data_IF_535716678706
#
_entry.id   IF_535716678706
#
_cell.length_a   1.000
_cell.length_b   1.000
_cell.length_c   1.000
_cell.angle_alpha   90.00
_cell.angle_beta   90.00
_cell.angle_gamma   90.00
#
_symmetry.space_group_name_H-M   'P 1'
#
loop_
_entity.id
_entity.type
_entity.pdbx_description
1 polymer ?
#
# COMPACT_ATOMS: atom_id res chain seq x y z
N UNK A 1 49.70 -26.49 -15.57
CA UNK A 1 49.54 -26.45 -14.03
C UNK A 1 48.71 -25.13 -13.75
N UNK A 2 47.76 -25.12 -13.31
CA UNK A 2 46.24 -24.10 -13.10
C UNK A 2 46.59 -23.70 -12.43
N UNK A 3 46.25 -22.50 -11.88
CA UNK A 3 46.14 -21.53 -10.79
C UNK A 3 44.74 -21.75 -10.14
N UNK A 4 44.78 -22.29 -9.86
CA UNK A 4 43.46 -21.75 -8.97
C UNK A 4 43.00 -20.28 -8.18
N UNK A 5 42.52 -19.74 -8.58
CA UNK A 5 42.47 -18.60 -7.88
C UNK A 5 41.82 -18.20 -6.38
N UNK A 6 42.43 -18.26 -5.48
CA UNK A 6 41.64 -18.41 -4.32
C UNK A 6 41.04 -17.26 -3.84
N UNK A 7 39.70 -17.40 -4.17
CA UNK A 7 38.89 -16.49 -3.73
C UNK A 7 38.83 -15.49 -2.12
N UNK A 8 39.21 -14.76 -2.30
CA UNK A 8 39.96 -14.28 -1.15
C UNK A 8 38.28 -14.04 0.02
N UNK A 9 38.37 -14.63 0.78
CA UNK A 9 36.98 -14.59 2.10
C UNK A 9 36.62 -13.32 2.91
N UNK A 10 37.98 -12.31 2.27
CA UNK A 10 37.35 -11.12 2.47
C UNK A 10 36.25 -10.37 1.37
N UNK A 11 35.95 -10.31 0.59
CA UNK A 11 35.07 -10.25 0.11
C UNK A 11 33.75 -9.82 0.56
N UNK A 12 33.32 -10.71 1.49
CA UNK A 12 31.67 -10.67 2.44
C UNK A 12 31.86 -9.61 3.03
N UNK A 13 32.69 -8.57 3.86
CA UNK A 13 32.50 -7.59 4.78
C UNK A 13 32.44 -6.39 4.28
N UNK A 14 32.08 -5.90 2.82
CA UNK A 14 32.69 -4.51 2.25
C UNK A 14 31.08 -3.94 2.18
N UNK A 15 29.95 -4.84 2.32
CA UNK A 15 28.64 -4.03 1.96
C UNK A 15 27.56 -4.08 2.74
N UNK A 16 27.02 -3.91 3.58
CA UNK A 16 26.02 -4.23 4.56
C UNK A 16 25.03 -4.97 3.26
N UNK A 17 24.09 -5.38 3.97
CA UNK A 17 22.68 -6.24 3.33
C UNK A 17 21.86 -6.31 3.94
N UNK A 18 20.21 -6.24 3.39
CA UNK A 18 19.03 -6.10 3.85
C UNK A 18 19.06 -7.57 4.22
N UNK A 19 18.53 -7.85 5.60
CA UNK A 19 17.74 -8.92 6.42
C UNK A 19 16.88 -8.70 6.77
N UNK A 20 16.06 -9.58 6.94
CA UNK A 20 14.13 -9.95 7.47
C UNK A 20 14.16 -10.23 9.08
N UNK A 21 14.07 -9.22 9.84
CA UNK A 21 13.97 -9.79 11.28
C UNK A 21 11.68 -10.21 11.55
N UNK A 22 12.05 -11.27 12.02
CA UNK A 22 10.79 -11.30 12.62
C UNK A 22 10.14 -11.09 13.57
N UNK A 23 9.03 -10.34 13.98
CA UNK A 23 8.96 -10.08 15.44
C UNK A 23 7.14 -9.94 15.34
N UNK A 24 6.68 -10.01 16.72
CA UNK A 24 4.99 -10.09 17.50
C UNK A 24 4.43 -9.27 16.51
N UNK A 25 3.59 -9.61 15.59
CA UNK A 25 2.87 -8.31 15.20
C UNK A 25 2.46 -7.44 15.48
N UNK A 26 1.87 -6.71 15.00
CA UNK A 26 1.23 -5.44 15.63
C UNK A 26 2.56 -4.58 16.58
N UNK A 27 3.83 -5.18 17.09
CA UNK A 27 4.52 -4.76 17.46
C UNK A 27 6.29 -4.38 17.28
N UNK A 28 6.08 -3.61 15.63
CA UNK A 28 7.25 -3.61 14.93
C UNK A 28 7.88 -2.38 15.82
N UNK A 29 6.97 -1.45 15.25
CA UNK A 29 7.54 0.19 15.87
C UNK A 29 8.18 -0.12 17.26
N UNK A 30 7.73 -0.98 18.38
CA UNK A 30 8.34 -0.91 19.27
C UNK A 30 9.65 -1.79 19.10
N UNK A 31 9.71 -2.71 18.64
CA UNK A 31 10.84 -3.62 18.46
C UNK A 31 11.68 -2.89 17.84
N UNK A 32 11.84 -1.94 16.92
CA UNK A 32 12.80 -0.68 15.74
C UNK A 32 13.05 -0.09 16.87
N UNK A 33 12.33 0.83 17.77
CA UNK A 33 13.07 1.53 19.06
C UNK A 33 13.61 0.96 20.42
N UNK A 34 13.51 -0.51 20.39
CA UNK A 34 14.35 -1.33 20.93
C UNK A 34 15.55 -1.46 20.56
N UNK A 35 16.03 -1.68 19.88
CA UNK A 35 17.06 -2.02 18.55
C UNK A 35 17.31 -0.59 18.57
N UNK A 36 17.16 0.44 17.92
CA UNK A 36 17.69 1.82 18.02
C UNK A 36 18.84 2.03 19.47
N UNK A 37 17.43 1.77 20.45
CA UNK A 37 18.10 2.08 21.93
C UNK A 37 19.79 1.11 22.41
N UNK A 38 19.48 -0.34 22.07
CA UNK A 38 20.32 -0.93 21.77
C UNK A 38 21.71 -1.17 20.80
N UNK A 39 21.71 -0.87 19.74
CA UNK A 39 22.65 -0.15 18.84
C UNK A 39 23.32 1.34 19.42
N UNK A 40 22.50 2.29 20.07
CA UNK A 40 23.08 3.24 20.70
C UNK A 40 23.95 3.08 21.60
N UNK A 41 23.62 2.24 22.73
CA UNK A 41 23.91 1.40 24.03
C UNK A 41 25.17 0.95 23.35
N UNK A 42 25.17 0.17 22.88
CA UNK A 42 26.32 -0.90 22.51
C UNK A 42 27.81 0.21 21.05
N UNK A 43 27.40 1.15 20.78
CA UNK A 43 27.96 1.71 19.73
C UNK A 43 28.24 1.13 18.37
N UNK A 44 27.06 0.31 18.10
CA UNK A 44 26.84 -0.26 16.47
C UNK A 44 26.17 0.38 15.71
N UNK A 45 26.53 1.83 15.70
CA UNK A 45 25.64 2.68 14.91
C UNK A 45 26.44 2.38 13.43
N UNK A 46 27.90 2.32 13.21
CA UNK A 46 28.68 1.91 12.10
C UNK A 46 28.44 0.69 11.53
N UNK A 47 27.63 -0.06 12.30
CA UNK A 47 27.13 -1.67 11.59
C UNK A 47 25.63 -1.49 11.14
N UNK A 48 25.15 -0.53 11.52
CA UNK A 48 23.59 -0.72 10.85
C UNK A 48 23.23 0.57 10.54
N UNK A 49 23.17 0.27 8.72
CA UNK A 49 22.56 1.65 7.98
C UNK A 49 21.39 2.14 7.98
N UNK A 50 20.00 0.95 8.05
CA UNK A 50 18.64 1.40 8.13
C UNK A 50 18.00 0.05 8.56
N UNK A 51 16.72 0.62 8.89
CA UNK A 51 15.66 0.13 10.08
C UNK A 51 14.53 0.35 9.79
N UNK A 52 13.63 -0.55 8.62
CA UNK A 52 12.51 0.16 8.33
C UNK A 52 11.60 -1.19 8.12
N UNK A 53 10.45 -0.61 8.21
CA UNK A 53 9.14 -1.52 8.12
C UNK A 53 8.39 -0.81 6.81
N UNK A 54 7.44 -1.89 6.17
CA UNK A 54 6.81 -1.31 5.07
C UNK A 54 5.11 -1.41 4.84
N UNK A 55 4.72 -0.27 5.00
CA UNK A 55 3.36 0.41 5.36
C UNK A 55 2.44 0.52 4.13
N UNK A 56 1.56 0.37 4.08
CA UNK A 56 0.52 0.87 3.08
C UNK A 56 -0.55 1.54 3.28
N UNK A 57 -0.70 3.00 2.74
CA UNK A 57 -1.37 4.08 3.19
C UNK A 57 -2.81 3.50 1.96
N UNK A 58 -4.02 3.06 2.27
CA UNK A 58 -5.20 2.95 1.94
C UNK A 58 -6.02 4.23 1.71
N UNK A 59 -6.30 5.32 0.71
CA UNK A 59 -7.18 6.78 0.37
C UNK A 59 -8.06 5.56 -0.13
N UNK A 60 -9.83 6.03 1.09
CA UNK A 60 -10.81 5.27 0.54
C UNK A 60 -11.80 6.46 -0.01
N UNK A 61 -12.42 6.60 -1.00
CA UNK A 61 -13.14 7.65 -1.68
C UNK A 61 -14.21 7.32 -1.77
N UNK A 62 -15.57 7.94 -1.22
CA UNK A 62 -16.93 7.67 -1.21
C UNK A 62 -17.01 9.36 -1.61
N UNK A 63 -18.18 8.82 -2.72
CA UNK A 63 -19.29 10.24 -3.09
C UNK A 63 -20.58 10.19 -2.83
N UNK A 64 -21.23 11.02 -2.30
CA UNK A 64 -22.35 11.13 -2.17
C UNK A 64 -23.49 12.17 -2.74
N UNK A 65 -24.21 11.92 -3.18
CA UNK A 65 -25.20 12.90 -4.18
C UNK A 65 -25.52 13.87 -2.21
N UNK A 66 -26.29 15.04 -2.77
CA UNK A 66 -26.74 15.78 -1.28
C UNK A 66 -27.69 15.26 -1.03
N UNK A 67 -28.72 14.73 -1.38
CA UNK A 67 -30.13 13.89 -1.39
C UNK A 67 -29.44 12.51 -0.47
N UNK A 68 -28.65 12.17 -0.47
CA UNK A 68 -27.58 10.79 0.41
C UNK A 68 -26.89 11.51 1.07
N UNK A 69 -26.48 12.32 1.66
CA UNK A 69 -25.72 12.45 2.02
C UNK A 69 -25.94 11.92 3.46
N UNK A 70 -24.60 11.52 4.03
CA UNK A 70 -24.86 10.84 5.21
C UNK A 70 -24.60 11.85 6.66
N UNK A 71 -25.18 12.02 7.95
CA UNK A 71 -25.46 12.85 8.71
C UNK A 71 -24.28 13.27 9.13
N UNK A 72 -23.36 12.92 9.01
CA UNK A 72 -21.49 13.28 9.60
C UNK A 72 -20.71 14.18 8.58
N UNK A 73 -21.69 14.74 7.34
CA UNK A 73 -20.72 14.98 6.41
C UNK A 73 -20.45 16.52 7.14
N UNK A 74 -18.95 16.98 6.39
CA UNK A 74 -18.32 18.37 7.28
C UNK A 74 -17.81 17.80 8.75
N UNK A 75 -18.55 17.21 9.72
CA UNK A 75 -17.81 16.58 10.95
C UNK A 75 -16.43 16.15 10.99
N UNK A 76 -15.50 16.69 11.96
CA UNK A 76 -13.76 16.48 12.20
C UNK A 76 -13.90 14.90 12.87
N UNK A 77 -13.40 14.35 11.64
CA UNK A 77 -13.71 12.93 11.95
C UNK A 77 -12.07 12.69 11.90
N UNK A 78 -11.43 11.74 12.83
CA UNK A 78 -10.06 10.95 12.80
C UNK A 78 -9.99 10.39 11.51
N UNK A 79 -9.16 10.98 10.54
CA UNK A 79 -8.73 9.90 9.44
C UNK A 79 -9.96 9.88 8.54
N UNK A 80 -10.81 11.22 8.23
CA UNK A 80 -11.65 11.62 7.39
C UNK A 80 -11.73 12.79 6.98
N UNK A 81 -11.75 13.39 6.05
CA UNK A 81 -11.44 14.65 5.18
C UNK A 81 -12.99 14.49 4.19
N UNK A 82 -13.95 15.81 4.18
CA UNK A 82 -15.49 16.38 3.86
C UNK A 82 -14.65 17.28 2.90
N UNK A 83 -14.95 16.92 1.50
CA UNK A 83 -14.77 17.81 0.61
C UNK A 83 -16.13 17.96 -0.23
N UNK A 84 -16.51 19.19 -0.51
CA UNK A 84 -17.81 19.99 -1.45
C UNK A 84 -17.45 19.67 -2.72
N UNK A 85 -17.65 18.94 -3.96
CA UNK A 85 -17.44 19.01 -5.47
C UNK A 85 -18.95 19.62 -6.57
N UNK A 86 -18.45 20.22 -7.11
CA UNK A 86 -19.66 20.37 -8.02
C UNK A 86 -19.45 19.42 -9.21
N UNK A 87 -20.61 18.59 -10.05
CA UNK A 87 -20.71 18.12 -11.00
C UNK A 87 -22.11 18.27 -11.92
N UNK A 88 -21.90 18.96 -13.12
CA UNK A 88 -22.91 19.14 -14.48
C UNK A 88 -23.92 20.23 -13.45
N UNK A 89 -23.57 20.99 -12.42
CA UNK A 89 -24.37 21.50 -11.95
C UNK A 89 -25.12 20.75 -10.59
N UNK A 90 -24.89 19.91 -10.53
CA UNK A 90 -25.45 19.07 -9.00
C UNK A 90 -24.15 19.30 -8.12
N UNK A 91 -24.43 19.50 -6.51
CA UNK A 91 -23.27 18.93 -5.85
C UNK A 91 -23.23 17.62 -5.41
N UNK A 92 -22.13 17.22 -5.33
CA UNK A 92 -21.67 16.03 -4.31
C UNK A 92 -20.78 16.31 -2.98
N UNK A 93 -20.95 15.04 -1.86
CA UNK A 93 -19.43 15.25 -0.81
C UNK A 93 -18.97 14.50 -0.92
N UNK A 94 -17.89 14.43 -0.88
CA UNK A 94 -16.52 13.29 -0.92
C UNK A 94 -16.38 13.22 0.51
N UNK A 95 -16.11 11.72 0.83
CA UNK A 95 -15.74 11.51 2.18
C UNK A 95 -14.37 10.97 1.16
N UNK A 96 -13.51 11.30 2.31
CA UNK A 96 -11.65 11.26 2.06
C UNK A 96 -11.26 10.11 3.63
N UNK A 97 -11.14 8.86 3.27
CA UNK A 97 -10.52 8.08 4.27
C UNK A 97 -9.39 7.43 4.25
N UNK A 98 -8.53 8.20 4.64
CA UNK A 98 -7.16 7.45 4.99
C UNK A 98 -6.92 6.25 6.27
N UNK A 99 -6.40 5.16 5.98
CA UNK A 99 -6.22 4.08 6.79
C UNK A 99 -4.73 3.88 6.04
N UNK A 100 -3.48 3.41 7.38
CA UNK A 100 -2.70 2.94 7.53
C UNK A 100 -2.28 1.79 7.90
N UNK A 101 -1.48 0.61 7.10
CA UNK A 101 -1.19 -0.69 8.07
C UNK A 101 -0.20 -0.92 7.59
N UNK A 102 0.43 -1.85 8.58
CA UNK A 102 1.85 -2.57 8.18
C UNK A 102 1.26 -3.23 6.79
N UNK A 103 2.11 -3.48 6.07
CA UNK A 103 2.23 -4.04 4.66
C UNK A 103 2.30 -5.39 5.12
N UNK A 104 3.51 -5.66 5.62
CA UNK A 104 4.37 -7.38 6.00
C UNK A 104 4.19 -6.76 7.51
N UNK A 105 2.93 -7.43 8.08
CA UNK A 105 3.09 -7.83 9.73
C UNK A 105 3.84 -8.52 10.12
N UNK A 106 4.40 -8.32 11.26
CA UNK A 106 5.24 -9.30 11.99
C UNK A 106 7.04 -9.03 11.45
N UNK A 107 7.00 -8.51 9.85
CA UNK A 107 8.25 -8.35 9.60
C UNK A 107 8.79 -6.63 9.56
N UNK A 108 10.79 -6.77 10.02
CA UNK A 108 11.18 -5.39 9.84
C UNK A 108 12.08 -6.18 8.74
N UNK A 109 12.81 -4.63 8.07
CA UNK A 109 13.80 -4.83 7.07
C UNK A 109 14.71 -4.12 7.39
N UNK A 110 16.15 -4.69 7.68
CA UNK A 110 17.28 -4.15 8.31
C UNK A 110 18.40 -4.07 7.36
N UNK A 111 19.22 -3.07 6.80
CA UNK A 111 20.13 -2.77 6.51
C UNK A 111 21.43 -2.98 7.40
N UNK A 112 22.12 -3.52 6.94
CA UNK A 112 23.60 -4.10 7.96
C UNK A 112 24.30 -4.61 7.76
N UNK A 113 25.49 -4.53 8.42
CA UNK A 113 27.02 -5.85 8.56
C UNK A 113 26.63 -6.89 9.72
N UNK A 114 26.31 -8.04 8.80
CA UNK A 114 25.81 -9.01 9.97
C UNK A 114 27.62 -9.89 10.22
N UNK A 115 27.76 -9.79 11.69
CA UNK A 115 28.39 -10.22 12.67
C UNK A 115 27.74 -11.05 13.86
N UNK A 116 28.66 -12.41 14.29
CA UNK A 116 27.61 -12.89 15.19
C UNK A 116 27.49 -11.49 16.54
N UNK A 117 27.99 -10.33 16.91
CA UNK A 117 27.44 -9.14 17.76
C UNK A 117 26.22 -9.13 17.62
N UNK A 118 25.37 -8.77 16.41
CA UNK A 118 24.54 -7.77 15.42
C UNK A 118 23.74 -8.90 15.59
N UNK A 119 24.08 -10.18 15.37
CA UNK A 119 23.17 -11.46 15.36
C UNK A 119 22.50 -11.62 16.34
N UNK A 120 23.33 -11.33 17.46
CA UNK A 120 23.32 -11.88 19.00
C UNK A 120 22.29 -10.35 19.50
N UNK A 121 22.60 -9.54 19.31
CA UNK A 121 21.84 -8.23 19.58
C UNK A 121 20.67 -8.04 19.19
N UNK A 122 20.42 -8.82 18.00
CA UNK A 122 18.78 -8.92 17.45
C UNK A 122 17.93 -9.98 17.98
N UNK A 123 18.59 -10.58 18.12
CA UNK A 123 17.80 -12.19 18.75
C UNK A 123 17.44 -11.57 20.18
N UNK A 124 18.32 -11.11 20.60
CA UNK A 124 18.16 -10.87 22.11
C UNK A 124 17.05 -9.87 22.38
N UNK A 125 16.51 -9.05 21.40
CA UNK A 125 15.48 -7.80 21.56
C UNK A 125 14.53 -8.24 21.74
N UNK A 126 13.72 -7.20 22.37
CA UNK A 126 12.43 -7.96 23.17
C UNK A 126 11.38 -7.65 22.05
N UNK A 127 10.53 -8.96 21.93
CA UNK A 127 9.58 -8.95 20.88
C UNK A 127 9.95 -9.02 19.60
N UNK A 128 11.30 -9.46 19.57
CA UNK A 128 12.14 -10.78 18.15
C UNK A 128 11.65 -12.10 18.48
N UNK A 129 10.86 -12.68 17.43
CA UNK A 129 10.61 -13.46 17.34
C UNK A 129 11.75 -14.60 16.35
N UNK A 130 13.14 -13.82 15.58
CA UNK A 130 14.24 -14.24 14.54
C UNK A 130 14.25 -13.76 13.49
N UNK A 131 15.36 -14.32 13.26
CA UNK A 131 15.77 -13.23 11.64
C UNK A 131 15.59 -14.67 10.58
N UNK A 132 14.89 -14.49 9.52
CA UNK A 132 14.54 -14.96 8.21
C UNK A 132 15.80 -15.92 8.11
N UNK A 133 15.81 -17.29 7.51
CA UNK A 133 16.72 -17.95 7.41
C UNK A 133 18.10 -18.27 8.64
N UNK A 134 17.69 -18.45 9.01
CA UNK A 134 18.30 -18.39 10.58
C UNK A 134 17.96 -19.82 11.42
N UNK A 135 17.00 -20.62 10.90
CA UNK A 135 16.40 -21.47 11.55
C UNK A 135 17.33 -22.95 11.66
N UNK A 136 17.72 -23.41 12.77
CA UNK A 136 18.20 -24.58 12.77
C UNK A 136 19.71 -24.12 13.83
N UNK A 137 20.65 -25.13 13.83
CA UNK A 137 21.61 -25.55 15.02
C UNK A 137 22.81 -24.61 13.95
N UNK A 138 23.23 -23.37 14.26
CA UNK A 138 24.53 -22.70 13.69
C UNK A 138 24.02 -22.11 12.00
N UNK A 139 22.44 -22.18 12.18
CA UNK A 139 22.34 -21.28 10.06
C UNK A 139 22.47 -19.74 10.55
N UNK A 140 23.03 -19.36 9.21
CA UNK A 140 23.36 -18.00 9.46
C UNK A 140 22.27 -17.28 9.23
N UNK A 141 21.75 -16.01 8.96
CA UNK A 141 20.52 -15.30 8.60
C UNK A 141 21.67 -15.49 6.48
N UNK A 142 20.07 -15.51 5.98
CA UNK A 142 19.93 -15.78 4.38
C UNK A 142 19.85 -13.97 4.44
N UNK A 143 20.81 -13.21 3.65
CA UNK A 143 20.49 -12.03 3.11
C UNK A 143 19.58 -11.27 2.04
N UNK A 144 18.61 -10.69 1.94
CA UNK A 144 18.23 -10.68 0.43
C UNK A 144 18.27 -9.33 -0.40
N UNK A 145 18.13 -9.62 -1.49
CA UNK A 145 18.78 -8.89 -2.48
C UNK A 145 18.22 -7.98 -2.77
N UNK A 146 19.17 -6.67 -3.25
CA UNK A 146 18.21 -5.39 -3.59
C UNK A 146 17.28 -5.85 -4.61
N UNK A 147 17.20 -6.32 -5.22
CA UNK A 147 16.07 -6.56 -6.26
C UNK A 147 14.91 -7.25 -5.59
N UNK A 148 14.96 -8.12 -5.04
CA UNK A 148 13.81 -8.17 -3.89
C UNK A 148 12.84 -7.21 -3.00
N UNK A 149 14.20 -6.55 -2.49
CA UNK A 149 13.76 -5.66 -1.52
C UNK A 149 12.46 -4.47 -2.48
N UNK A 150 13.20 -4.16 -3.77
CA UNK A 150 12.37 -3.68 -4.62
C UNK A 150 11.29 -3.79 -5.75
N UNK A 151 11.53 -5.39 -5.46
CA UNK A 151 10.32 -6.23 -5.59
C UNK A 151 8.87 -5.98 -4.73
N UNK A 152 9.23 -5.99 -3.30
CA UNK A 152 8.47 -6.12 -2.15
C UNK A 152 8.23 -4.72 -2.53
N UNK A 153 8.80 -3.48 -2.65
CA UNK A 153 8.13 -2.37 -2.80
C UNK A 153 7.41 -2.14 -3.67
N UNK A 154 7.66 -2.76 -4.72
CA UNK A 154 6.71 -2.38 -6.39
C UNK A 154 5.78 -3.68 -6.54
N UNK A 155 5.72 -4.49 -5.53
CA UNK A 155 4.72 -6.00 -5.74
C UNK A 155 3.45 -5.33 -5.92
N UNK A 156 2.91 -3.88 -6.57
CA UNK A 156 1.44 -3.58 -6.93
C UNK A 156 2.15 -3.07 -8.34
N UNK A 157 2.62 -4.23 -9.04
CA UNK A 157 3.20 -3.85 -10.58
C UNK A 157 2.48 -3.08 -11.49
N UNK A 158 1.12 -2.83 -11.44
CA UNK A 158 1.00 -1.70 -12.50
C UNK A 158 1.37 -0.09 -11.82
N UNK A 159 1.90 0.28 -11.18
CA UNK A 159 2.50 1.44 -10.77
C UNK A 159 3.90 1.50 -11.80
N UNK A 160 4.87 0.99 -12.17
CA UNK A 160 6.05 1.35 -12.46
C UNK A 160 5.47 1.50 -14.14
N UNK A 161 4.78 0.69 -14.80
CA UNK A 161 4.10 0.49 -16.20
C UNK A 161 3.54 2.10 -16.47
N UNK A 162 2.97 2.86 -15.69
CA UNK A 162 2.42 4.06 -15.58
C UNK A 162 3.27 4.88 -15.43
N UNK A 163 3.89 5.14 -14.63
CA UNK A 163 5.14 6.32 -14.78
C UNK A 163 6.20 6.02 -15.75
N UNK A 164 6.10 4.98 -16.68
CA UNK A 164 7.34 4.42 -17.65
C UNK A 164 6.71 5.06 -19.13
N UNK A 165 5.13 5.21 -18.97
CA UNK A 165 4.96 5.89 -20.41
C UNK A 165 4.96 7.30 -20.28
N UNK A 166 5.90 8.21 -20.90
CA UNK A 166 6.04 9.45 -21.17
C UNK A 166 4.86 9.95 -21.95
N UNK A 167 4.12 9.33 -22.68
CA UNK A 167 2.99 9.72 -24.09
C UNK A 167 1.20 9.63 -23.53
N UNK A 168 0.87 9.68 -22.13
CA UNK A 168 -0.28 9.84 -21.61
C UNK A 168 -0.52 10.83 -20.94
N UNK A 169 -0.58 12.31 -21.51
CA UNK A 169 -0.82 13.13 -20.43
C UNK A 169 -2.49 13.41 -20.42
N UNK A 170 -3.31 12.74 -20.78
CA UNK A 170 -4.87 12.43 -20.18
C UNK A 170 -5.42 11.73 -19.58
N UNK A 171 -4.46 10.74 -18.45
CA UNK A 171 -5.18 10.15 -17.31
C UNK A 171 -4.42 10.16 -15.91
N UNK A 172 -4.17 11.87 -15.93
CA UNK A 172 -3.63 11.83 -14.40
C UNK A 172 -4.81 12.57 -13.73
N UNK A 173 -5.73 12.08 -13.80
CA UNK A 173 -7.04 12.56 -13.41
C UNK A 173 -7.33 11.55 -11.99
N UNK A 174 -7.09 10.64 -11.08
CA UNK A 174 -7.27 10.08 -10.15
C UNK A 174 -6.65 8.75 -9.85
N UNK A 175 -5.36 8.77 -9.82
CA UNK A 175 -5.21 7.22 -8.82
C UNK A 175 -3.34 8.01 -8.71
N UNK A 176 -2.97 8.56 -7.36
CA UNK A 176 -2.03 9.29 -6.68
C UNK A 176 -1.33 8.16 -5.90
N UNK A 177 -0.56 7.55 -6.28
CA UNK A 177 0.31 6.42 -5.53
C UNK A 177 1.36 7.33 -4.88
N UNK A 178 1.87 7.76 -3.61
CA UNK A 178 2.90 8.27 -3.65
C UNK A 178 3.70 7.38 -2.68
N UNK A 179 4.83 7.48 -3.07
CA UNK A 179 6.33 6.94 -2.22
C UNK A 179 6.73 8.01 -0.68
N UNK A 180 6.14 7.91 0.48
CA UNK A 180 6.94 8.64 1.12
C UNK A 180 8.09 7.73 2.24
N UNK A 181 9.02 8.26 2.52
CA UNK A 181 9.54 7.90 3.51
C UNK A 181 9.91 8.63 4.72
N UNK A 182 9.69 8.35 5.50
CA UNK A 182 9.88 8.46 7.38
C UNK A 182 11.31 7.97 7.78
N UNK A 183 11.60 8.40 8.79
CA UNK A 183 12.86 7.73 9.70
C UNK A 183 12.64 6.47 9.66
N UNK A 184 11.63 5.67 9.41
CA UNK A 184 11.46 3.92 10.06
C UNK A 184 10.75 3.27 9.08
N UNK A 185 9.87 3.71 8.23
CA UNK A 185 8.67 3.10 7.31
C UNK A 185 8.93 4.05 5.68
N UNK A 186 8.88 3.02 5.22
CA UNK A 186 8.24 3.46 3.70
C UNK A 186 7.16 3.31 3.38
N UNK A 187 6.61 3.86 2.99
CA UNK A 187 4.31 3.71 3.37
C UNK A 187 4.49 4.11 1.75
N UNK A 188 3.73 3.37 1.15
CA UNK A 188 2.88 3.17 -0.06
C UNK A 188 1.38 3.21 -0.09
N UNK A 189 1.14 4.85 -0.61
CA UNK A 189 -0.34 4.82 -0.96
C UNK A 189 -0.44 4.07 -2.00
N UNK A 190 -2.33 4.09 -1.77
CA UNK A 190 -3.12 3.39 -2.83
C UNK A 190 -4.38 4.17 -2.70
N UNK A 191 -5.17 4.92 -3.64
CA UNK A 191 -6.49 5.18 -3.79
C UNK A 191 -7.15 4.61 -4.12
N UNK A 192 -8.52 4.08 -3.44
CA UNK A 192 -9.25 3.39 -3.80
C UNK A 192 -10.87 4.05 -3.65
N UNK A 193 -11.39 3.99 -4.48
CA UNK A 193 -12.94 4.75 -4.64
C UNK A 193 -14.04 3.23 -4.28
N UNK A 194 -14.47 3.62 -3.18
CA UNK A 194 -15.95 3.29 -2.14
C UNK A 194 -17.22 3.63 -3.04
N UNK A 195 -17.97 2.02 -3.05
CA UNK A 195 -19.19 2.51 -3.52
C UNK A 195 -20.70 2.14 -2.46
N UNK A 196 -21.05 2.63 -2.63
CA UNK A 196 -22.68 1.94 -1.46
C UNK A 196 -23.50 0.84 -1.92
N UNK A 197 -23.16 0.17 -3.10
CA UNK A 197 -23.59 -0.98 -3.98
C UNK A 197 -22.24 -1.86 -4.26
N UNK A 198 -23.01 -2.94 -4.76
CA UNK A 198 -22.35 -4.30 -5.06
C UNK A 198 -22.82 -4.80 -6.45
N UNK A 199 -21.56 -5.86 -6.35
CA UNK A 199 -22.16 -6.84 -8.03
C UNK A 199 -23.23 -7.17 -8.15
N UNK A 200 -24.24 -7.25 -9.13
CA UNK A 200 -25.71 -7.52 -9.01
C UNK A 200 -26.78 -6.71 -8.34
N UNK A 201 -26.47 -5.26 -7.55
CA UNK A 201 -27.24 -4.47 -7.04
C UNK A 201 -28.08 -3.69 -8.69
N UNK A 202 -28.86 -3.78 -7.99
CA UNK A 202 -29.72 -2.26 -9.03
C UNK A 202 -29.57 -1.16 -8.55
N UNK A 203 -28.90 0.02 -9.59
CA UNK A 203 -28.84 1.20 -9.42
C UNK A 203 -29.01 2.15 -10.71
N UNK A 204 -29.18 3.30 -9.96
CA UNK A 204 -29.93 4.33 -11.23
C UNK A 204 -28.88 5.03 -11.24
N UNK A 205 -28.64 5.43 -12.74
CA UNK A 205 -28.13 6.18 -13.58
C UNK A 205 -27.99 8.17 -13.14
N UNK A 206 -27.04 8.46 -12.57
CA UNK A 206 -28.15 10.15 -11.90
C UNK A 206 -27.15 10.97 -12.53
N UNK A 207 -26.64 10.77 -13.84
CA UNK A 207 -26.19 11.90 -14.68
C UNK A 207 -25.49 11.53 -16.02
N UNK A 208 -25.69 12.15 -17.01
CA UNK A 208 -24.85 11.78 -18.32
C UNK A 208 -25.97 11.47 -19.00
N UNK A 209 -25.59 10.68 -20.79
CA UNK A 209 -26.70 10.62 -21.80
C UNK A 209 -27.36 9.32 -21.81
N UNK A 210 -27.36 8.75 -20.17
CA UNK A 210 -27.94 7.81 -19.60
C UNK A 210 -28.99 8.14 -18.37
N UNK A 211 -29.22 9.31 -18.23
CA UNK A 211 -29.55 9.56 -16.90
C UNK A 211 -30.85 9.50 -16.94
N UNK A 212 -31.32 8.98 -15.40
CA UNK A 212 -32.49 8.27 -15.21
C UNK A 212 -32.70 6.74 -15.28
N UNK A 213 -32.00 6.13 -16.17
CA UNK A 213 -32.19 4.67 -16.40
C UNK A 213 -31.52 3.67 -15.42
N UNK A 214 -32.33 2.53 -15.43
CA UNK A 214 -31.94 1.77 -14.09
C UNK A 214 -31.07 0.60 -14.59
N UNK A 215 -29.70 0.73 -14.39
CA UNK A 215 -29.02 -0.84 -14.40
C UNK A 215 -28.44 -1.76 -13.41
N UNK A 216 -27.99 -2.73 -13.72
CA UNK A 216 -28.28 -3.57 -12.92
C UNK A 216 -25.86 -3.89 -12.68
N UNK A 217 -25.71 -3.89 -11.76
CA UNK A 217 -24.12 -3.96 -11.48
C UNK A 217 -23.38 -5.11 -12.11
N UNK A 218 -22.59 -5.24 -12.93
CA UNK A 218 -21.91 -6.10 -13.54
C UNK A 218 -20.11 -6.28 -12.95
N UNK A 219 -19.30 -5.29 -13.08
CA UNK A 219 -18.42 -5.44 -12.12
C UNK A 219 -18.13 -4.34 -11.16
N UNK A 220 -17.07 -4.33 -10.69
CA UNK A 220 -16.68 -2.83 -9.94
C UNK A 220 -14.86 -2.48 -10.69
N UNK A 221 -14.20 -1.60 -10.59
CA UNK A 221 -13.08 -1.10 -10.63
C UNK A 221 -12.85 -0.16 -9.51
N UNK A 222 -12.69 -0.36 -8.39
CA UNK A 222 -12.18 0.23 -7.26
C UNK A 222 -10.72 1.27 -7.40
N UNK A 223 -10.63 0.66 -8.05
CA UNK A 223 -9.37 1.62 -8.20
C UNK A 223 -9.45 3.14 -9.27
N UNK A 224 -10.44 2.50 -9.76
CA UNK A 224 -10.47 3.85 -10.87
C UNK A 224 -12.13 4.49 -10.43
N UNK A 225 -12.50 3.51 -9.61
CA UNK A 225 -14.31 4.33 -9.35
C UNK A 225 -14.95 4.17 -10.17
N UNK A 226 -14.99 3.12 -11.61
CA UNK A 226 -15.70 2.56 -12.60
C UNK A 226 -16.32 1.67 -12.32
N UNK A 227 -18.37 1.55 -12.61
CA UNK A 227 -18.34 0.45 -12.40
C UNK A 227 -19.39 -0.36 -14.13
N UNK A 228 -18.96 -1.51 -14.70
CA UNK A 228 -19.91 -2.18 -15.56
C UNK A 228 -20.96 -2.27 -15.46
N UNK A 229 -22.00 -1.74 -15.94
CA UNK A 229 -23.13 -1.43 -15.65
C UNK A 229 -24.01 -2.33 -16.73
N UNK A 230 -25.00 -3.00 -17.08
CA UNK A 230 -26.01 -3.32 -18.17
C UNK A 230 -27.25 -2.41 -17.67
N UNK A 231 -27.28 -2.21 -18.57
CA UNK A 231 -28.89 -1.14 -18.89
C UNK A 231 -29.78 -1.65 -20.16
N UNK A 232 -30.82 -1.63 -19.80
CA UNK A 232 -31.63 -2.26 -20.88
C UNK A 232 -32.29 -0.82 -21.86
N UNK A 233 -31.98 -0.66 -23.02
CA UNK A 233 -32.20 0.67 -23.89
C UNK A 233 -33.08 -0.25 -24.81
N UNK A 234 -34.17 0.24 -25.72
CA UNK A 234 -35.21 -0.18 -26.29
C UNK A 234 -35.24 -1.67 -26.72
N UNK A 235 -35.13 -2.20 -25.15
CA UNK A 235 -35.85 -3.82 -25.68
C UNK A 235 -33.99 -4.84 -25.72
N UNK A 236 -33.00 -4.05 -25.45
CA UNK A 236 -31.46 -4.28 -25.85
C UNK A 236 -30.71 -4.31 -24.40
N UNK A 237 -30.21 -5.22 -24.18
CA UNK A 237 -29.38 -4.88 -23.48
C UNK A 237 -27.63 -4.60 -23.77
N UNK A 238 -27.12 -3.50 -23.12
CA UNK A 238 -26.00 -3.13 -23.63
C UNK A 238 -25.18 -2.56 -22.31
N UNK A 239 -23.86 -2.65 -22.60
CA UNK A 239 -22.94 -2.66 -21.17
C UNK A 239 -22.31 -0.94 -21.36
N UNK A 240 -22.30 -0.19 -20.19
CA UNK A 240 -21.66 1.00 -20.34
C UNK A 240 -20.76 0.92 -18.99
N UNK A 241 -20.05 1.73 -19.16
CA UNK A 241 -19.13 2.12 -17.90
C UNK A 241 -19.06 3.26 -17.42
N UNK A 242 -19.74 3.40 -16.39
CA UNK A 242 -19.81 4.47 -15.57
C UNK A 242 -19.29 4.55 -14.19
N UNK A 243 -19.45 6.08 -14.09
CA UNK A 243 -18.33 6.06 -12.90
C UNK A 243 -19.17 6.19 -11.45
N UNK A 244 -18.71 6.13 -10.75
CA UNK A 244 -19.50 5.07 -9.12
C UNK A 244 -20.45 6.47 -8.47
N UNK A 245 -19.30 8.15 -8.66
CA UNK A 245 -20.19 8.92 -8.58
C UNK A 245 -21.68 9.85 -9.32
N UNK A 246 -21.76 8.56 -10.41
CA UNK A 246 -23.02 8.94 -11.43
C UNK A 246 -24.02 7.79 -11.34
N UNK A 247 -23.45 6.86 -10.04
CA UNK A 247 -24.56 5.38 -9.51
C UNK A 247 -24.90 5.53 -8.48
N UNK A 248 -26.28 5.40 -8.61
CA UNK A 248 -27.23 5.22 -6.93
C UNK A 248 -27.74 3.92 -6.72
N UNK A 249 -27.85 3.38 -6.07
CA UNK A 249 -28.12 2.11 -5.09
C UNK A 249 -29.57 2.35 -5.12
N UNK A 250 -30.62 1.75 -5.53
CA UNK A 250 -31.98 1.58 -5.53
C UNK A 250 -31.93 0.43 -4.55
N UNK A 251 -33.01 1.10 -3.51
CA UNK A 251 -33.75 -0.23 -2.66
C UNK A 251 -34.87 -0.59 -2.84
#
# INVERSE_FOLDING_TARGET
MSKKAAISVNEYIDNPKWYIITAISGNEESVIKNLKGKIASYGYADKIRDIKIIKEKIVKIEEFSADNAPSNVGKKLKNVQWKTIEKNGKVFYQSIKTEEKNKFSGYIFINMFMDDEIWFLIRNTQLVTGIVGSSGKNAKPVPISDYEIERLLNSDNNFNDLINNENSSEIFDNNISEIYKDDNSIVLESVIYSANFDINDQVKIISGDMENQIATVISKNDSKGIAIVEVEIFNRKSKAEINYSNLEKIN
#
